data_IF_480895741550
#
_entry.id   IF_480895741550
#
_cell.length_a   1.000
_cell.length_b   1.000
_cell.length_c   1.000
_cell.angle_alpha   90.00
_cell.angle_beta   90.00
_cell.angle_gamma   90.00
#
_symmetry.space_group_name_H-M   'P 1'
#
loop_
_entity.id
_entity.type
_entity.pdbx_description
1 polymer ?
#
# COMPACT_ATOMS: atom_id res chain seq x y z
N UNK A 1 25.27 -2.25 -6.46
CA UNK A 1 23.57 -2.66 -5.71
C UNK A 1 23.06 -3.99 -6.01
N UNK A 2 23.28 -4.74 -4.89
CA UNK A 2 22.31 -5.88 -4.85
C UNK A 2 21.05 -5.90 -4.49
N UNK A 3 20.19 -6.90 -4.01
CA UNK A 3 18.51 -6.78 -4.55
C UNK A 3 18.08 -6.39 -3.17
N UNK A 4 18.85 -6.24 -2.28
CA UNK A 4 18.53 -5.43 -1.09
C UNK A 4 18.67 -4.21 -0.80
N UNK A 5 19.90 -4.38 -1.44
CA UNK A 5 19.79 -2.51 -1.50
C UNK A 5 18.85 -1.77 -2.47
N UNK A 6 18.81 -2.24 -3.54
CA UNK A 6 17.48 -2.16 -3.97
C UNK A 6 16.23 -1.87 -3.56
N UNK A 7 15.52 -3.07 -3.30
CA UNK A 7 14.71 -2.68 -2.13
C UNK A 7 14.72 -1.76 -1.08
N UNK A 8 15.11 -1.52 -0.50
CA UNK A 8 16.20 -0.46 0.74
C UNK A 8 15.86 0.61 0.13
N UNK A 9 16.02 0.71 -1.22
CA UNK A 9 15.76 2.07 -1.84
C UNK A 9 14.86 2.55 -2.21
N UNK A 10 13.69 1.65 -2.80
CA UNK A 10 12.39 1.23 -3.13
C UNK A 10 11.81 1.94 -2.12
N UNK A 11 11.76 1.29 -1.27
CA UNK A 11 11.39 1.21 -0.09
C UNK A 11 11.64 2.88 0.57
N UNK A 12 12.43 3.44 0.70
CA UNK A 12 12.81 4.77 1.25
C UNK A 12 12.57 6.10 0.28
N UNK A 13 12.15 5.59 -0.85
CA UNK A 13 11.48 6.18 -2.11
C UNK A 13 9.63 6.32 -1.59
N UNK A 14 9.30 5.21 -1.63
CA UNK A 14 7.97 5.03 -1.26
C UNK A 14 7.53 6.20 0.16
N UNK A 15 8.24 5.17 1.26
CA UNK A 15 8.27 6.21 2.72
C UNK A 15 8.42 7.96 2.12
N UNK A 16 9.11 8.40 1.55
CA UNK A 16 9.20 10.00 1.35
C UNK A 16 8.02 10.06 0.44
N UNK A 17 7.77 9.59 -0.19
CA UNK A 17 6.17 10.14 -1.03
C UNK A 17 4.92 9.84 -0.67
N UNK A 18 4.72 9.32 0.32
CA UNK A 18 3.62 8.60 1.26
C UNK A 18 3.53 10.07 1.91
N UNK A 19 5.06 10.22 2.31
CA UNK A 19 5.14 11.71 3.67
C UNK A 19 4.54 12.59 3.20
N UNK A 20 5.15 13.08 2.16
CA UNK A 20 4.81 14.13 0.86
C UNK A 20 3.08 14.19 0.59
N UNK A 21 2.56 12.99 -0.01
CA UNK A 21 1.06 13.49 0.37
C UNK A 21 0.43 13.41 1.44
N UNK A 22 0.83 12.95 2.18
CA UNK A 22 0.21 13.34 3.77
C UNK A 22 0.27 14.38 3.71
N UNK A 23 1.20 15.37 3.44
CA UNK A 23 1.47 17.19 3.48
C UNK A 23 0.61 17.79 2.52
N UNK A 24 0.06 17.28 1.22
CA UNK A 24 -0.58 17.77 0.21
C UNK A 24 -2.12 17.70 0.52
N UNK A 25 -2.58 16.96 1.63
CA UNK A 25 -3.65 16.76 1.90
C UNK A 25 -4.56 17.57 3.37
N UNK A 26 -5.54 18.05 2.96
CA UNK A 26 -6.25 18.70 3.69
C UNK A 26 -6.99 17.64 4.64
N UNK A 27 -7.02 16.62 4.31
CA UNK A 27 -8.16 15.84 4.27
C UNK A 27 -7.46 14.61 5.48
N UNK A 28 -8.57 14.79 6.95
CA UNK A 28 -7.96 13.74 7.74
C UNK A 28 -7.93 12.11 7.97
N UNK A 29 -8.56 11.55 6.46
CA UNK A 29 -8.61 10.57 6.39
C UNK A 29 -7.91 9.73 5.67
N UNK A 30 -6.96 10.80 4.39
CA UNK A 30 -6.22 10.47 3.30
C UNK A 30 -5.29 10.90 4.11
N UNK A 31 -4.90 11.88 4.81
CA UNK A 31 -3.52 12.18 5.76
C UNK A 31 -2.96 10.52 6.41
N UNK A 32 -4.18 10.17 7.25
CA UNK A 32 -4.23 9.04 8.17
C UNK A 32 -3.68 7.47 7.34
N UNK A 33 -4.29 7.57 5.94
CA UNK A 33 -3.94 6.65 4.78
C UNK A 33 -2.12 6.74 4.48
N UNK A 34 -2.44 8.16 4.13
CA UNK A 34 -0.46 8.49 3.42
C UNK A 34 0.26 8.29 4.83
N UNK A 35 -0.15 8.56 5.92
CA UNK A 35 0.79 8.67 6.71
C UNK A 35 1.55 6.74 7.37
N UNK A 36 -0.21 6.22 7.26
CA UNK A 36 -0.07 4.64 7.46
C UNK A 36 1.06 3.99 6.63
N UNK A 37 0.96 3.90 5.31
CA UNK A 37 1.60 3.15 3.88
C UNK A 37 3.07 3.87 4.15
N UNK A 38 3.44 4.81 4.61
CA UNK A 38 4.26 5.62 4.47
C UNK A 38 5.54 4.25 6.19
N UNK A 39 4.73 4.48 7.27
CA UNK A 39 4.99 3.59 8.19
C UNK A 39 5.32 1.91 7.83
N UNK A 40 4.09 1.44 7.04
CA UNK A 40 4.63 0.21 6.29
C UNK A 40 5.88 -0.10 5.44
N UNK A 41 6.23 1.36 4.94
CA UNK A 41 7.50 1.25 3.99
C UNK A 41 8.71 0.95 4.68
N UNK A 42 8.65 2.02 5.94
CA UNK A 42 9.56 2.11 7.30
C UNK A 42 9.98 0.24 7.42
N UNK A 43 8.93 -0.63 7.88
CA UNK A 43 8.80 -2.05 8.34
C UNK A 43 9.53 -2.17 7.42
N UNK A 44 8.91 -2.35 6.08
CA UNK A 44 9.66 -3.10 4.69
C UNK A 44 11.24 -2.87 4.54
N UNK A 45 11.71 -1.80 4.66
CA UNK A 45 12.91 -1.71 4.83
C UNK A 45 14.02 -2.14 5.64
N UNK A 46 13.56 -2.23 6.73
CA UNK A 46 14.16 -3.05 8.32
C UNK A 46 14.32 -4.29 7.51
N UNK A 47 13.39 -4.81 7.54
CA UNK A 47 13.25 -5.98 7.30
C UNK A 47 14.10 -6.60 5.67
N UNK A 48 14.64 -5.74 4.59
CA UNK A 48 15.38 -5.72 3.74
C UNK A 48 16.56 -5.52 4.60
N UNK A 49 17.23 -4.44 5.04
CA UNK A 49 17.91 -3.95 5.90
C UNK A 49 18.71 -5.29 6.91
N UNK A 50 18.15 -5.96 7.08
CA UNK A 50 18.21 -7.33 8.08
C UNK A 50 18.64 -8.10 7.38
N UNK A 51 17.66 -8.44 6.09
CA UNK A 51 18.39 -9.64 5.29
C UNK A 51 19.53 -9.48 4.68
N UNK A 52 19.80 -8.05 4.11
CA UNK A 52 21.33 -7.86 3.61
C UNK A 52 22.15 -7.83 4.24
N UNK A 53 21.91 -7.71 6.32
CA UNK A 53 23.35 -7.80 6.71
C UNK A 53 23.00 -9.14 6.99
N UNK A 54 22.21 -10.31 6.75
CA UNK A 54 22.51 -11.68 7.34
C UNK A 54 21.61 -11.79 8.58
N UNK A 55 21.12 -10.80 9.13
CA UNK A 55 20.54 -10.86 10.32
C UNK A 55 19.32 -11.67 10.62
N UNK A 56 18.92 -11.84 12.10
CA UNK A 56 17.48 -12.59 12.02
C UNK A 56 16.26 -11.35 11.50
N UNK A 57 15.48 -12.01 10.98
CA UNK A 57 14.19 -10.99 10.14
C UNK A 57 13.61 -10.78 11.69
N UNK A 58 13.18 -9.38 11.21
CA UNK A 58 12.49 -9.12 13.00
C UNK A 58 10.59 -9.21 12.42
N UNK A 59 10.35 -9.92 13.50
CA UNK A 59 8.54 -10.01 13.22
C UNK A 59 8.27 -8.64 13.46
N UNK A 60 7.58 -7.97 12.48
CA UNK A 60 6.74 -6.85 12.65
C UNK A 60 4.75 -7.27 12.47
N UNK A 61 4.37 -6.23 12.98
CA UNK A 61 2.77 -6.43 13.09
C UNK A 61 2.20 -6.18 12.34
N UNK A 62 1.69 -6.70 10.86
CA UNK A 62 0.91 -6.18 9.85
C UNK A 62 -0.15 -5.56 10.38
N UNK A 63 -0.61 -4.27 10.19
CA UNK A 63 -1.63 -3.54 9.84
C UNK A 63 -3.08 -4.15 9.10
N UNK A 64 -3.98 -4.53 9.91
CA UNK A 64 -5.66 -4.40 9.21
C UNK A 64 -5.56 -3.48 8.21
N UNK A 65 -4.83 -3.14 6.82
CA UNK A 65 -5.43 -2.42 6.00
C UNK A 65 -6.75 -2.35 5.70
N UNK A 66 -7.56 -3.65 5.50
CA UNK A 66 -9.21 -3.28 5.40
C UNK A 66 -9.84 -2.63 6.54
N UNK A 67 -9.61 -3.17 7.73
CA UNK A 67 -10.62 -2.38 8.79
C UNK A 67 -9.85 -0.73 8.85
N UNK A 68 -8.71 -0.69 8.62
CA UNK A 68 -8.02 0.75 9.20
C UNK A 68 -8.92 1.25 8.36
N UNK A 69 -8.75 1.08 6.64
CA UNK A 69 -9.47 1.62 5.72
C UNK A 69 -10.40 1.66 5.48
N UNK A 70 -11.33 0.96 5.99
CA UNK A 70 -13.18 1.02 6.31
C UNK A 70 -13.62 1.89 6.74
N UNK A 71 -12.74 2.02 8.47
CA UNK A 71 -13.42 3.39 8.96
C UNK A 71 -12.95 4.54 8.71
N UNK A 72 -11.71 4.63 8.24
CA UNK A 72 -11.93 5.85 7.51
C UNK A 72 -12.42 6.48 6.59
N UNK A 73 -12.73 5.55 5.34
CA UNK A 73 -13.50 5.80 4.21
C UNK A 73 -14.97 6.28 4.76
N UNK A 74 -15.60 5.72 5.91
CA UNK A 74 -17.17 5.80 6.77
C UNK A 74 -16.78 7.32 7.47
N UNK A 75 -15.76 7.63 7.68
CA UNK A 75 -15.45 9.03 8.46
C UNK A 75 -15.54 10.04 7.70
N UNK A 76 -15.14 9.25 6.13
CA UNK A 76 -15.02 10.69 5.34
C UNK A 76 -16.16 10.88 4.52
N UNK A 77 -16.94 9.71 4.64
CA UNK A 77 -18.75 10.25 4.15
C UNK A 77 -19.06 10.63 5.18
N UNK A 78 -19.20 10.47 6.24
CA UNK A 78 -20.64 11.27 7.37
C UNK A 78 -20.11 12.66 7.58
N UNK A 79 -19.02 13.20 6.97
CA UNK A 79 -18.12 14.38 7.11
C UNK A 79 -18.73 15.64 6.09
N UNK A 80 -20.10 15.14 5.44
CA UNK A 80 -20.60 15.90 4.17
C UNK A 80 -19.53 16.56 3.38
N UNK A 81 -17.83 16.59 3.42
CA UNK A 81 -17.24 17.44 2.64
C UNK A 81 -17.29 17.05 1.40
N UNK A 82 -17.83 17.63 0.02
CA UNK A 82 -17.26 16.78 -1.39
C UNK A 82 -15.58 17.34 -1.60
N UNK A 83 -14.99 16.63 -1.60
CA UNK A 83 -13.60 16.47 -1.18
C UNK A 83 -13.28 16.85 -3.33
N UNK A 84 -12.52 18.53 -3.20
CA UNK A 84 -12.34 18.63 -4.29
C UNK A 84 -11.09 18.16 -5.09
N UNK A 85 -10.78 17.24 -5.46
CA UNK A 85 -9.24 16.66 -6.10
C UNK A 85 -9.47 17.52 -7.35
N UNK A 86 -8.31 17.57 -7.74
CA UNK A 86 -7.33 17.96 -9.04
C UNK A 86 -6.92 17.11 -9.63
N UNK A 87 -7.11 17.32 -11.39
CA UNK A 87 -6.35 16.12 -11.87
C UNK A 87 -4.96 15.67 -11.67
N UNK A 88 -4.26 17.19 -11.02
CA UNK A 88 -2.72 16.43 -10.60
C UNK A 88 -2.65 15.72 -9.62
N UNK A 89 -3.91 15.18 -8.19
CA UNK A 89 -3.83 14.88 -7.39
C UNK A 89 -4.13 12.80 -7.80
N UNK A 90 -5.27 12.84 -8.53
CA UNK A 90 -5.34 11.72 -9.58
C UNK A 90 -4.39 11.00 -9.93
N UNK A 91 -3.46 11.78 -10.99
CA UNK A 91 -1.72 11.16 -11.38
C UNK A 91 -0.79 10.95 -10.48
N UNK A 92 -0.71 11.60 -9.31
CA UNK A 92 -0.38 11.35 -8.17
C UNK A 92 -0.63 10.47 -8.02
N UNK A 93 -1.88 9.95 -7.56
CA UNK A 93 -2.74 8.83 -6.59
C UNK A 93 -2.30 7.18 -7.70
N UNK A 94 -2.10 7.88 -9.12
CA UNK A 94 -1.99 6.76 -10.22
C UNK A 94 -0.26 6.13 -10.47
N UNK A 95 0.33 6.98 -9.88
CA UNK A 95 1.58 6.97 -10.05
C UNK A 95 2.21 6.05 -8.75
N UNK A 96 1.38 6.48 -7.74
CA UNK A 96 1.85 5.87 -6.42
C UNK A 96 1.46 4.10 -6.56
N UNK A 97 0.10 3.90 -7.35
CA UNK A 97 -0.86 2.57 -7.59
C UNK A 97 0.56 1.73 -8.39
N UNK A 98 1.23 2.82 -9.72
CA UNK A 98 2.37 2.02 -10.59
C UNK A 98 3.45 1.26 -9.84
N UNK A 99 3.52 2.20 -8.47
CA UNK A 99 4.80 1.85 -7.96
C UNK A 99 4.80 0.56 -6.97
N UNK A 100 3.22 0.77 -6.53
CA UNK A 100 2.77 -0.42 -5.42
C UNK A 100 2.95 -2.26 -6.75
N UNK A 101 2.37 -1.99 -7.49
CA UNK A 101 2.39 -3.21 -8.54
C UNK A 101 3.95 -3.48 -9.28
N UNK A 102 4.23 -2.43 -9.43
CA UNK A 102 5.75 -2.80 -10.06
C UNK A 102 6.50 -3.27 -8.47
N UNK A 103 6.60 -2.90 -6.87
CA UNK A 103 7.20 -3.71 -5.85
C UNK A 103 6.77 -4.90 -5.58
N UNK A 104 5.66 -5.19 -6.06
CA UNK A 104 4.45 -6.61 -5.19
C UNK A 104 5.48 -7.60 -6.50
N UNK A 105 5.30 -7.49 -8.15
CA UNK A 105 5.59 -8.18 -9.04
C UNK A 105 6.93 -8.66 -8.83
N UNK A 106 7.93 -7.44 -8.46
CA UNK A 106 9.41 -7.29 -8.07
C UNK A 106 9.62 -8.65 -6.80
N UNK A 107 8.94 -8.52 -5.75
CA UNK A 107 9.59 -9.16 -4.83
C UNK A 107 8.89 -10.43 -4.95
N UNK A 108 7.93 -10.74 -5.68
CA UNK A 108 7.31 -12.27 -5.88
C UNK A 108 8.07 -12.34 -6.93
N UNK A 109 8.62 -12.11 -7.84
CA UNK A 109 9.47 -12.68 -8.96
C UNK A 109 10.85 -12.94 -8.06
N UNK A 110 11.22 -12.24 -7.22
CA UNK A 110 12.85 -12.41 -6.45
C UNK A 110 12.43 -13.92 -5.14
N UNK A 111 11.17 -13.65 -4.44
CA UNK A 111 11.36 -14.62 -4.03
C UNK A 111 11.14 -16.03 -4.97
N UNK A 112 10.64 -16.17 -6.28
CA UNK A 112 11.09 -17.53 -6.98
C UNK A 112 12.21 -17.87 -7.26
N UNK A 113 13.28 -16.72 -6.98
CA UNK A 113 14.57 -16.93 -7.63
C UNK A 113 15.32 -17.59 -6.12
N UNK A 114 15.04 -17.48 -5.10
CA UNK A 114 15.67 -18.12 -3.98
C UNK A 114 15.12 -19.06 -3.39
N UNK A 115 15.76 -19.87 -2.67
CA UNK A 115 15.86 -21.20 -2.34
C UNK A 115 14.59 -20.72 -0.88
N UNK A 116 14.44 -21.65 -0.45
CA UNK A 116 13.25 -22.28 0.16
C UNK A 116 13.84 -21.86 1.63
N UNK A 117 13.68 -21.00 2.32
CA UNK A 117 13.78 -20.68 3.56
C UNK A 117 13.23 -19.79 3.99
N UNK A 118 13.87 -18.35 5.15
CA UNK A 118 13.36 -17.47 6.25
C UNK A 118 13.38 -16.07 4.80
N UNK A 119 14.13 -16.12 4.20
CA UNK A 119 14.10 -15.23 3.20
C UNK A 119 13.18 -15.02 1.94
N UNK A 120 12.54 -15.94 1.83
CA UNK A 120 12.25 -16.60 0.70
C UNK A 120 10.56 -15.90 1.28
N UNK A 121 10.60 -15.98 2.56
CA UNK A 121 9.01 -16.32 3.17
C UNK A 121 8.71 -14.66 3.23
N UNK A 122 10.11 -14.03 4.06
CA UNK A 122 10.02 -12.72 3.92
C UNK A 122 9.75 -11.97 2.44
N UNK A 123 9.90 -12.30 1.78
CA UNK A 123 10.17 -11.64 0.09
C UNK A 123 8.23 -11.72 -0.06
N UNK A 124 8.04 -12.83 0.04
CA UNK A 124 6.48 -13.62 -0.45
C UNK A 124 5.63 -12.58 0.85
N UNK A 125 5.92 -12.39 1.70
CA UNK A 125 5.09 -11.92 2.64
C UNK A 125 5.00 -9.91 2.33
N UNK A 126 6.34 -9.32 1.90
CA UNK A 126 6.34 -7.99 2.04
C UNK A 126 5.60 -8.27 0.56
N UNK A 127 5.59 -8.78 -0.62
CA UNK A 127 5.09 -8.77 -1.97
C UNK A 127 3.52 -8.88 -1.82
N UNK A 128 2.59 -9.25 -0.45
CA UNK A 128 1.55 -9.84 -0.16
C UNK A 128 0.94 -8.21 0.70
N UNK A 129 2.35 -7.68 1.13
CA UNK A 129 1.29 -6.30 1.60
C UNK A 129 1.76 -5.20 0.88
N UNK A 130 2.37 -5.38 -0.50
CA UNK A 130 2.86 -4.13 -1.17
C UNK A 130 1.38 -4.57 -1.88
N UNK A 131 0.88 -5.65 -2.47
CA UNK A 131 -0.30 -5.76 -3.13
C UNK A 131 -1.79 -5.39 -2.53
N UNK A 132 -1.91 -5.39 -0.97
CA UNK A 132 -2.62 -4.89 -0.03
C UNK A 132 -2.57 -3.37 -0.60
N UNK A 133 -1.37 -2.08 -0.38
CA UNK A 133 -1.29 -1.39 -0.68
C UNK A 133 -1.79 -0.64 -2.10
N UNK A 134 -1.54 -1.82 -3.09
CA UNK A 134 -2.32 -1.68 -4.26
C UNK A 134 -3.59 -1.60 -4.58
N UNK A 135 -4.05 -2.61 -3.68
CA UNK A 135 -5.85 -2.92 -4.03
C UNK A 135 -6.01 -1.15 -2.96
N UNK A 136 -5.43 -0.78 -2.05
CA UNK A 136 -5.89 0.38 -1.05
C UNK A 136 -5.78 1.50 -2.25
N UNK A 137 -4.94 1.45 -3.02
CA UNK A 137 -4.86 2.83 -4.04
C UNK A 137 -5.52 2.56 -4.94
N UNK A 138 -6.18 1.89 -5.71
CA UNK A 138 -7.00 1.24 -6.61
C UNK A 138 -8.51 2.07 -5.93
N UNK A 139 -8.51 1.68 -4.80
CA UNK A 139 -9.79 2.47 -4.43
C UNK A 139 -9.78 3.45 -3.84
N UNK A 140 -8.88 4.15 -3.88
CA UNK A 140 -8.52 5.29 -3.23
C UNK A 140 -8.90 6.83 -4.38
N UNK A 141 -8.20 5.98 -5.77
CA UNK A 141 -8.34 6.51 -7.49
C UNK A 141 -9.07 6.55 -7.75
N UNK A 142 -10.25 5.27 -7.35
CA UNK A 142 -11.65 5.31 -7.62
C UNK A 142 -12.28 6.45 -6.81
N UNK A 143 -12.45 6.79 -6.13
CA UNK A 143 -13.28 7.25 -4.75
C UNK A 143 -12.70 8.57 -5.16
N UNK A 144 -11.60 9.18 -5.81
CA UNK A 144 -11.28 10.50 -5.99
C UNK A 144 -11.28 11.13 -7.33
N UNK A 145 -11.63 9.95 -8.27
CA UNK A 145 -12.02 10.33 -9.83
C UNK A 145 -13.35 9.78 -9.81
N UNK A 146 -14.53 9.48 -9.13
CA UNK A 146 -15.48 9.90 -9.09
C UNK A 146 -16.65 9.75 -8.00
N UNK A 147 -16.04 10.91 -7.01
CA UNK A 147 -16.50 10.91 -5.67
C UNK A 147 -18.39 10.75 -5.48
N UNK A 148 -18.74 11.31 -6.91
CA UNK A 148 -20.42 11.60 -6.49
C UNK A 148 -21.01 9.70 -6.81
N UNK A 149 -20.71 9.05 -8.04
CA UNK A 149 -20.76 7.73 -8.02
C UNK A 149 -20.64 6.40 -7.15
N UNK A 150 -19.37 6.96 -6.12
CA UNK A 150 -18.86 6.06 -5.23
C UNK A 150 -19.49 5.61 -4.34
N UNK A 151 -20.46 6.32 -4.08
CA UNK A 151 -21.14 6.83 -2.94
C UNK A 151 -22.32 5.59 -2.97
N UNK A 152 -23.47 5.12 -4.37
CA UNK A 152 -24.36 4.33 -4.49
C UNK A 152 -23.61 3.27 -4.95
N UNK A 153 -22.34 2.82 -4.94
CA UNK A 153 -21.92 1.69 -5.57
C UNK A 153 -21.76 0.60 -4.29
N UNK A 154 -22.27 -1.06 -4.92
CA UNK A 154 -22.70 -1.75 -4.31
C UNK A 154 -20.91 -2.22 -4.10
N UNK A 155 -20.11 -1.95 -5.02
CA UNK A 155 -18.72 -2.12 -4.94
C UNK A 155 -18.02 -1.89 -3.53
N UNK A 156 -18.67 -1.22 -2.97
CA UNK A 156 -18.01 -1.00 -1.80
C UNK A 156 -17.88 -1.80 -0.91
N UNK A 157 -19.85 -2.64 -0.53
CA UNK A 157 -20.11 -3.64 0.41
C UNK A 157 -19.19 -4.85 0.06
N UNK A 158 -18.73 -4.89 -1.10
CA UNK A 158 -18.14 -6.28 -1.60
C UNK A 158 -16.29 -5.76 -1.24
N UNK A 159 -15.69 -4.74 -0.73
CA UNK A 159 -14.40 -4.53 -0.32
C UNK A 159 -13.60 -5.48 0.35
N UNK A 160 -14.41 -6.32 1.17
CA UNK A 160 -13.90 -7.61 1.90
C UNK A 160 -13.88 -9.16 0.50
N UNK A 161 -14.62 -8.84 -0.07
CA UNK A 161 -14.71 -9.70 -1.50
C UNK A 161 -13.51 -9.71 -2.31
N UNK A 162 -12.71 -8.10 -2.64
CA UNK A 162 -11.89 -8.09 -3.30
C UNK A 162 -10.90 -8.13 -3.01
N UNK A 163 -10.71 -8.15 -1.30
CA UNK A 163 -9.61 -8.60 -0.35
C UNK A 163 -9.27 -9.81 -0.58
N UNK A 164 -10.31 -10.58 -0.22
CA UNK A 164 -10.50 -12.31 -0.22
C UNK A 164 -10.56 -12.98 -1.76
N UNK A 165 -10.83 -12.36 -2.93
CA UNK A 165 -10.66 -13.18 -4.19
C UNK A 165 -9.34 -12.61 -4.56
N UNK A 166 -9.02 -11.50 -4.82
CA UNK A 166 -7.46 -11.35 -5.24
C UNK A 166 -6.55 -11.73 -4.34
N UNK A 167 -6.47 -12.37 -3.12
CA UNK A 167 -5.76 -13.34 -2.19
C UNK A 167 -5.59 -14.41 -2.27
N UNK A 168 -7.14 -15.18 -2.97
CA UNK A 168 -7.48 -16.34 -3.36
C UNK A 168 -6.72 -17.08 -4.55
N UNK A 169 -6.00 -16.31 -5.56
CA UNK A 169 -5.77 -16.57 -6.96
C UNK A 169 -4.28 -16.77 -6.75
N UNK A 170 -3.69 -17.54 -6.13
CA UNK A 170 -2.57 -17.61 -5.69
C UNK A 170 -2.39 -19.25 -5.36
#
# INVERSE_FOLDING_TARGET
MNVYEYAMKAEKDGERYYRELATQTDDAGLKSIWTMLAEEEVKHYHIFEHMNQNKAIPTMPSVDLFKHTKNIFEKMQKSNQVPCFTEDHVNLYKNALRSEESSYKFYTEKALMIEDGEQKKAFLRIAEEEHAHYVLLENIVEYVSAPETWVESAEFNHLSEKFVQKSALI
#
